data_IF_119588123770
#
_entry.id   IF_119588123770
#
_cell.length_a   1.000
_cell.length_b   1.000
_cell.length_c   1.000
_cell.angle_alpha   90.00
_cell.angle_beta   90.00
_cell.angle_gamma   90.00
#
_symmetry.space_group_name_H-M   'P 1'
#
loop_
_entity.id
_entity.type
_entity.pdbx_description
1 polymer ?
#
# COMPACT_ATOMS: atom_id res chain seq x y z
N UNK A 1 -35.84 6.10 36.01
CA UNK A 1 -37.04 5.21 36.38
C UNK A 1 -37.00 4.51 35.09
N UNK A 2 -36.74 3.26 34.50
CA UNK A 2 -37.89 2.70 33.78
C UNK A 2 -36.40 1.72 33.41
N UNK A 3 -36.59 0.53 34.52
CA UNK A 3 -35.67 -0.73 33.70
C UNK A 3 -36.86 -1.63 33.00
N UNK A 4 -35.99 -1.77 31.96
CA UNK A 4 -36.94 -3.57 31.01
C UNK A 4 -35.77 -4.28 31.04
N UNK A 5 -36.16 -4.94 31.36
CA UNK A 5 -35.63 -6.83 31.62
C UNK A 5 -34.85 -7.12 30.66
N UNK A 6 -33.90 -8.36 31.17
CA UNK A 6 -33.42 -9.90 30.30
C UNK A 6 -34.86 -10.33 30.34
N UNK A 7 -34.58 -10.96 28.99
CA UNK A 7 -35.53 -12.70 28.90
C UNK A 7 -34.25 -13.27 27.92
N UNK A 8 -33.78 -14.35 28.58
CA UNK A 8 -32.82 -15.56 28.45
C UNK A 8 -33.86 -16.28 27.78
N UNK A 9 -33.56 -17.61 26.87
CA UNK A 9 -34.41 -18.65 26.98
C UNK A 9 -33.57 -19.89 25.79
N UNK A 10 -32.99 -20.81 26.33
CA UNK A 10 -32.07 -22.05 26.30
C UNK A 10 -33.24 -23.12 25.22
N UNK A 11 -32.46 -24.19 24.67
CA UNK A 11 -32.31 -25.58 25.13
C UNK A 11 -33.61 -25.54 23.65
N UNK A 12 -33.37 -26.47 22.81
CA UNK A 12 -33.43 -28.52 23.16
C UNK A 12 -32.34 -29.11 22.01
N UNK A 13 -31.58 -29.77 22.43
CA UNK A 13 -30.99 -30.95 21.61
C UNK A 13 -32.17 -31.97 20.85
N UNK A 14 -31.66 -32.27 19.73
CA UNK A 14 -32.50 -34.11 19.55
C UNK A 14 -31.40 -34.84 19.01
N UNK A 15 -30.70 -35.96 19.37
CA UNK A 15 -30.34 -36.88 18.96
C UNK A 15 -31.00 -37.80 17.75
N UNK A 16 -30.83 -38.58 16.85
CA UNK A 16 -31.14 -39.79 16.12
C UNK A 16 -30.20 -40.22 15.39
N UNK A 17 -29.46 -41.32 15.91
CA UNK A 17 -28.60 -42.35 15.34
C UNK A 17 -29.94 -43.06 15.09
N UNK A 18 -29.03 -43.73 13.49
CA UNK A 18 -29.59 -45.11 12.67
C UNK A 18 -27.99 -46.27 12.17
N UNK A 19 -28.46 -46.78 12.74
CA UNK A 19 -27.10 -48.14 11.55
C UNK A 19 -27.79 -48.89 11.31
N UNK A 20 -27.29 -49.77 10.32
CA UNK A 20 -27.84 -50.59 9.34
C UNK A 20 -26.88 -51.12 8.44
N UNK A 21 -25.35 -52.10 8.37
CA UNK A 21 -25.48 -53.88 8.90
C UNK A 21 -25.36 -54.09 7.26
N UNK A 22 -23.92 -54.42 6.91
CA UNK A 22 -23.62 -55.32 6.25
C UNK A 22 -24.21 -56.10 5.16
N UNK A 23 -23.63 -56.54 4.00
CA UNK A 23 -24.23 -57.22 2.87
C UNK A 23 -22.33 -57.75 2.00
N UNK A 24 -22.13 -58.67 2.32
CA UNK A 24 -20.62 -59.35 1.44
C UNK A 24 -21.57 -60.46 0.30
N UNK A 25 -21.37 -60.05 -0.93
CA UNK A 25 -20.87 -61.86 -1.69
C UNK A 25 -20.03 -61.12 -2.85
N UNK A 26 -19.36 -61.89 -3.06
CA UNK A 26 -18.54 -62.63 -4.00
C UNK A 26 -19.04 -63.11 -5.72
N UNK A 27 -18.84 -62.36 -6.23
CA UNK A 27 -18.52 -63.71 -7.89
C UNK A 27 -18.04 -63.07 -8.74
N UNK A 28 -16.88 -64.01 -9.00
CA UNK A 28 -15.95 -63.80 -10.58
C UNK A 28 -16.95 -63.78 -11.43
N UNK A 29 -16.46 -63.00 -12.91
CA UNK A 29 -15.98 -63.58 -14.12
C UNK A 29 -15.96 -62.25 -15.35
N UNK A 30 -14.58 -62.64 -15.79
CA UNK A 30 -14.44 -62.27 -17.60
C UNK A 30 -14.99 -61.01 -17.92
N UNK A 31 -13.75 -60.79 -18.07
CA UNK A 31 -13.14 -59.81 -19.92
C UNK A 31 -14.21 -59.28 -20.84
N UNK A 32 -13.94 -57.98 -20.64
CA UNK A 32 -13.96 -57.32 -22.37
C UNK A 32 -12.95 -56.02 -22.35
N UNK A 33 -11.60 -55.61 -23.11
CA UNK A 33 -11.05 -54.70 -23.12
C UNK A 33 -11.70 -53.18 -23.51
N UNK A 34 -12.33 -52.58 -23.16
CA UNK A 34 -12.36 -51.30 -23.43
C UNK A 34 -11.69 -50.31 -23.64
N UNK A 35 -10.78 -50.53 -23.69
CA UNK A 35 -9.64 -48.92 -24.12
C UNK A 35 -10.57 -47.72 -23.66
N UNK A 36 -10.78 -47.48 -22.59
CA UNK A 36 -11.15 -45.99 -22.56
C UNK A 36 -10.04 -44.91 -22.42
N UNK A 37 -10.30 -44.25 -23.26
CA UNK A 37 -9.12 -43.29 -23.15
C UNK A 37 -9.52 -41.97 -22.43
N UNK A 38 -9.69 -42.33 -20.95
CA UNK A 38 -9.60 -40.82 -20.35
C UNK A 38 -8.65 -39.75 -20.47
N UNK A 39 -9.38 -38.71 -21.17
CA UNK A 39 -8.54 -37.60 -21.72
C UNK A 39 -8.71 -36.75 -20.32
N UNK A 40 -8.12 -36.81 -19.49
CA UNK A 40 -7.69 -35.61 -18.31
C UNK A 40 -7.48 -34.30 -19.16
N UNK A 41 -8.40 -33.89 -19.22
CA UNK A 41 -8.72 -32.51 -19.16
C UNK A 41 -7.56 -31.66 -18.61
N UNK A 42 -6.54 -31.82 -18.79
CA UNK A 42 -5.34 -30.61 -17.83
C UNK A 42 -6.39 -29.30 -18.17
N UNK A 43 -6.96 -28.63 -17.35
CA UNK A 43 -7.26 -27.60 -17.02
C UNK A 43 -5.97 -26.77 -17.29
N UNK A 44 -5.94 -26.19 -18.83
CA UNK A 44 -5.01 -24.90 -18.88
C UNK A 44 -5.45 -23.90 -18.72
N UNK A 45 -4.63 -23.60 -17.39
CA UNK A 45 -4.95 -22.32 -16.69
C UNK A 45 -4.14 -21.48 -17.87
N UNK A 46 -4.74 -20.86 -18.73
CA UNK A 46 -4.67 -19.84 -19.69
C UNK A 46 -4.09 -18.54 -18.86
N UNK A 47 -2.66 -18.62 -19.39
CA UNK A 47 -2.02 -17.10 -18.64
C UNK A 47 -2.39 -16.20 -19.39
N UNK A 48 -3.56 -15.21 -18.75
CA UNK A 48 -3.90 -14.36 -18.90
C UNK A 48 -3.02 -13.33 -19.93
N UNK A 49 -3.43 -12.60 -21.54
CA UNK A 49 -2.54 -12.02 -21.68
C UNK A 49 -2.39 -11.03 -21.25
N UNK A 50 -1.28 -10.01 -20.85
CA UNK A 50 -1.32 -8.99 -20.03
C UNK A 50 -0.92 -7.56 -21.27
N UNK A 51 -0.53 -7.63 -22.51
CA UNK A 51 -0.94 -6.80 -23.29
C UNK A 51 -1.92 -6.03 -23.46
N UNK A 52 -1.63 -4.47 -24.02
CA UNK A 52 -2.62 -3.66 -24.23
C UNK A 52 -4.08 -3.99 -24.60
N UNK A 53 -4.15 -5.13 -25.37
CA UNK A 53 -4.97 -5.16 -26.33
C UNK A 53 -5.83 -5.96 -25.95
N UNK A 54 -5.14 -6.87 -24.72
CA UNK A 54 -5.91 -8.20 -23.70
C UNK A 54 -6.35 -7.61 -22.32
N UNK A 55 -6.14 -6.63 -22.13
CA UNK A 55 -6.80 -5.92 -20.89
C UNK A 55 -7.88 -4.51 -21.11
N UNK A 56 -8.14 -4.04 -22.02
CA UNK A 56 -8.90 -3.41 -22.60
C UNK A 56 -10.15 -3.32 -21.95
N UNK A 57 -10.85 -4.28 -21.60
CA UNK A 57 -12.07 -4.48 -20.80
C UNK A 57 -11.88 -4.74 -19.29
N UNK A 58 -10.48 -4.47 -19.09
CA UNK A 58 -10.83 -4.16 -17.37
C UNK A 58 -10.28 -3.08 -17.06
N UNK A 59 -10.04 -1.66 -18.17
CA UNK A 59 -9.84 -0.53 -18.20
C UNK A 59 -10.90 0.29 -17.66
N UNK A 60 -10.97 1.71 -17.00
CA UNK A 60 -11.31 2.22 -16.67
C UNK A 60 -11.95 3.31 -17.48
N UNK A 61 -11.39 3.83 -18.54
CA UNK A 61 -11.36 4.20 -20.06
C UNK A 61 -10.90 3.35 -21.22
N UNK A 62 -11.65 2.72 -21.86
CA UNK A 62 -10.74 2.28 -23.02
C UNK A 62 -9.54 2.48 -23.97
N UNK A 63 -8.99 2.14 -24.03
CA UNK A 63 -7.58 2.63 -24.80
C UNK A 63 -6.72 3.48 -23.97
N UNK A 64 -7.21 4.22 -23.27
CA UNK A 64 -6.13 5.00 -22.15
C UNK A 64 -6.02 4.17 -20.61
N UNK A 65 -4.55 3.81 -20.36
CA UNK A 65 -4.06 3.38 -18.81
C UNK A 65 -4.85 4.87 -17.72
N UNK A 66 -5.66 4.70 -16.97
CA UNK A 66 -6.07 6.42 -16.33
C UNK A 66 -5.42 5.87 -14.92
N UNK A 67 -3.77 6.27 -14.67
CA UNK A 67 -3.65 6.38 -13.47
C UNK A 67 -3.68 7.30 -12.45
N UNK A 68 -4.06 7.16 -11.52
CA UNK A 68 -4.36 8.52 -10.59
C UNK A 68 -3.23 9.00 -9.23
N UNK A 69 -3.41 9.99 -9.07
CA UNK A 69 -2.38 10.36 -7.38
C UNK A 69 -3.05 11.81 -7.20
N UNK A 70 -2.67 12.02 -5.84
CA UNK A 70 -3.04 13.25 -5.33
C UNK A 70 -2.34 14.58 -5.69
N UNK A 71 -3.00 15.73 -4.97
CA UNK A 71 -2.24 17.05 -5.33
C UNK A 71 -2.55 17.92 -4.13
N UNK A 72 -1.31 18.78 -4.02
CA UNK A 72 -0.66 18.26 -4.74
C UNK A 72 0.29 17.21 -4.45
N UNK A 73 1.15 16.77 -5.69
CA UNK A 73 2.46 16.15 -5.67
C UNK A 73 3.67 16.36 -5.38
N UNK A 74 4.58 16.05 -4.20
CA UNK A 74 6.13 15.81 -4.25
C UNK A 74 7.15 15.43 -4.16
N UNK A 75 8.21 16.28 -4.18
CA UNK A 75 10.01 15.18 -4.95
C UNK A 75 9.59 14.69 -3.54
N UNK A 76 10.27 13.48 -3.53
CA UNK A 76 11.11 12.99 -4.92
C UNK A 76 10.19 12.00 -5.25
N UNK A 77 9.13 12.12 -5.29
CA UNK A 77 7.89 11.11 -5.80
C UNK A 77 7.47 11.83 -6.95
N UNK A 78 7.02 12.80 -7.39
CA UNK A 78 7.20 13.62 -8.45
C UNK A 78 7.90 15.03 -8.49
N UNK A 79 8.46 15.37 -9.74
CA UNK A 79 9.33 16.48 -10.13
C UNK A 79 7.88 17.93 -10.39
N UNK A 80 8.36 18.84 -9.84
CA UNK A 80 7.32 20.29 -10.31
C UNK A 80 5.87 19.84 -10.23
N UNK A 81 5.79 19.00 -9.24
CA UNK A 81 3.96 18.70 -8.86
C UNK A 81 3.33 18.72 -10.50
N UNK A 82 3.94 17.72 -11.08
CA UNK A 82 3.77 17.67 -12.66
C UNK A 82 3.74 15.65 -12.78
N UNK A 83 2.65 14.94 -12.41
CA UNK A 83 2.78 13.27 -12.60
C UNK A 83 2.93 13.05 -14.17
N UNK A 84 3.08 13.69 -14.60
CA UNK A 84 2.56 14.14 -16.39
C UNK A 84 4.08 13.76 -16.81
N UNK A 85 4.92 13.91 -16.04
CA UNK A 85 6.34 14.46 -16.57
C UNK A 85 7.02 12.94 -17.15
N UNK A 86 6.93 12.22 -16.24
CA UNK A 86 7.64 11.28 -16.06
C UNK A 86 9.12 11.31 -15.29
N UNK A 87 8.87 11.96 -14.49
CA UNK A 87 10.09 12.85 -13.72
C UNK A 87 10.10 12.41 -12.26
N UNK A 88 10.57 12.14 -11.21
CA UNK A 88 10.20 11.55 -10.28
C UNK A 88 10.00 10.01 -9.72
N UNK A 89 9.95 9.27 -8.82
CA UNK A 89 9.98 7.83 -8.21
C UNK A 89 8.80 7.43 -8.76
N UNK A 90 7.36 7.54 -8.40
CA UNK A 90 6.61 7.53 -8.75
C UNK A 90 5.94 7.67 -9.93
N UNK A 91 6.20 8.97 -10.31
CA UNK A 91 5.96 9.11 -12.10
C UNK A 91 6.65 8.61 -13.17
N UNK A 92 7.79 8.28 -12.90
CA UNK A 92 8.59 7.13 -13.62
C UNK A 92 8.35 5.72 -13.31
N UNK A 93 8.09 5.00 -11.93
CA UNK A 93 7.27 3.78 -11.73
C UNK A 93 5.71 3.84 -12.74
N UNK A 94 5.07 4.86 -12.75
CA UNK A 94 3.98 4.90 -13.42
C UNK A 94 3.95 4.50 -15.16
N UNK A 95 4.86 5.14 -15.58
CA UNK A 95 5.11 5.43 -16.84
C UNK A 95 6.09 4.02 -17.10
N UNK A 96 6.84 3.26 -16.35
CA UNK A 96 7.80 1.76 -16.34
C UNK A 96 6.50 0.71 -16.53
N UNK A 97 5.71 0.79 -15.21
CA UNK A 97 4.19 -0.13 -15.42
C UNK A 97 3.77 -0.39 -16.89
N UNK A 98 3.60 0.94 -17.45
CA UNK A 98 2.41 1.29 -18.28
C UNK A 98 3.18 0.72 -20.11
N UNK A 99 4.49 0.79 -19.69
CA UNK A 99 5.17 0.76 -20.91
C UNK A 99 5.71 -0.98 -21.03
N UNK A 100 5.27 -1.50 -19.97
CA UNK A 100 5.61 -2.95 -20.18
C UNK A 100 4.19 -3.74 -20.08
N UNK A 101 3.12 -2.89 -19.90
CA UNK A 101 1.53 -3.40 -20.32
C UNK A 101 1.14 -3.08 -21.91
N UNK A 102 2.13 -2.20 -22.72
CA UNK A 102 2.36 -1.55 -23.89
C UNK A 102 1.51 -0.89 -24.40
N UNK A 103 1.25 0.26 -22.89
CA UNK A 103 1.16 1.74 -23.42
C UNK A 103 1.73 2.31 -23.50
N UNK A 104 2.39 3.06 -24.82
CA UNK A 104 3.04 4.62 -24.88
C UNK A 104 2.13 5.58 -23.77
N UNK A 105 3.30 6.80 -23.52
CA UNK A 105 3.11 7.51 -22.82
C UNK A 105 1.82 7.98 -23.32
N UNK A 106 1.48 8.23 -24.82
CA UNK A 106 0.60 9.47 -24.96
C UNK A 106 -0.92 8.96 -24.51
N UNK A 107 -0.89 7.14 -24.52
CA UNK A 107 -2.29 6.59 -23.50
C UNK A 107 -2.09 6.27 -22.47
N UNK A 108 -1.58 7.11 -21.57
CA UNK A 108 -1.28 7.52 -20.31
C UNK A 108 -1.79 8.60 -19.48
N UNK A 109 -3.08 8.59 -18.93
CA UNK A 109 -3.85 9.51 -18.28
C UNK A 109 -3.59 9.90 -17.04
N UNK A 110 -3.83 11.08 -16.72
CA UNK A 110 -3.64 11.25 -14.86
C UNK A 110 -5.01 11.43 -14.23
N UNK A 111 -5.38 11.27 -13.52
CA UNK A 111 -6.53 11.78 -12.37
C UNK A 111 -6.07 12.02 -11.12
N UNK A 112 -6.76 13.02 -10.72
CA UNK A 112 -6.63 13.61 -9.39
C UNK A 112 -7.68 12.84 -8.44
N UNK A 113 -7.19 11.56 -6.94
CA UNK A 113 -7.80 11.15 -6.42
C UNK A 113 -6.65 11.60 -4.99
N UNK A 114 -7.69 12.41 -4.09
CA UNK A 114 -7.16 12.65 -2.73
C UNK A 114 -6.85 11.65 -2.17
N UNK A 115 -5.38 11.88 -1.13
CA UNK A 115 -5.42 10.64 -0.47
C UNK A 115 -5.95 9.81 0.32
N UNK A 116 -6.75 10.21 1.24
CA UNK A 116 -7.53 9.63 2.06
C UNK A 116 -9.00 8.78 1.33
N UNK A 117 -9.24 9.63 -0.08
CA UNK A 117 -10.36 9.17 -0.50
C UNK A 117 -10.43 7.37 -1.52
N UNK A 118 -8.58 7.27 -1.63
CA UNK A 118 -7.57 6.85 -2.31
C UNK A 118 -8.07 4.94 -2.10
N UNK A 119 -7.77 4.91 -0.75
CA UNK A 119 -8.13 3.66 -0.29
C UNK A 119 -10.12 3.70 0.27
N UNK A 120 -10.43 4.26 0.35
CA UNK A 120 -11.99 4.14 0.48
C UNK A 120 -12.58 3.45 -0.27
N UNK A 121 -13.57 2.70 0.48
CA UNK A 121 -14.62 1.43 -0.40
C UNK A 121 -15.25 2.10 -1.48
N UNK A 122 -15.15 1.21 -2.74
CA UNK A 122 -16.61 1.63 -3.61
C UNK A 122 -15.67 1.61 -5.04
N UNK A 123 -16.28 2.15 -6.21
CA UNK A 123 -15.78 2.15 -7.19
C UNK A 123 -14.81 3.31 -7.73
N UNK A 124 -13.22 3.13 -8.46
CA UNK A 124 -12.48 3.98 -8.57
C UNK A 124 -12.74 4.80 -10.14
N UNK A 125 -12.44 5.33 -10.12
CA UNK A 125 -12.49 6.67 -10.86
C UNK A 125 -11.13 6.18 -12.23
N UNK A 126 -10.38 5.14 -12.55
CA UNK A 126 -8.57 5.24 -12.54
C UNK A 126 -8.21 3.41 -12.60
N UNK A 127 -7.82 3.38 -12.97
CA UNK A 127 -7.02 1.71 -13.57
C UNK A 127 -6.20 1.40 -12.21
N UNK A 128 -5.06 2.02 -11.45
CA UNK A 128 -4.61 1.96 -10.64
C UNK A 128 -3.94 3.45 -9.95
N UNK A 129 -4.07 3.56 -8.51
CA UNK A 129 -3.31 5.16 -7.93
C UNK A 129 -2.34 4.92 -7.88
N UNK A 130 -0.72 5.79 -7.49
CA UNK A 130 0.48 5.48 -7.13
C UNK A 130 0.64 7.35 -6.41
N UNK A 131 0.89 6.94 -5.05
CA UNK A 131 0.83 8.33 -4.06
C UNK A 131 1.13 8.04 -2.76
N UNK A 132 2.55 7.07 -2.62
CA UNK A 132 2.90 6.54 -1.27
C UNK A 132 2.28 5.75 -0.55
N UNK A 133 1.46 5.41 -0.71
CA UNK A 133 0.37 4.19 -0.36
C UNK A 133 0.78 3.32 -0.02
N UNK A 134 1.08 3.11 1.79
CA UNK A 134 1.11 1.53 2.26
C UNK A 134 0.67 1.13 2.47
N UNK A 135 1.06 -0.61 1.66
CA UNK A 135 -0.09 -1.70 1.91
C UNK A 135 -0.54 -1.83 3.74
N UNK A 136 -1.73 -1.70 3.96
CA UNK A 136 -1.81 -2.65 5.39
C UNK A 136 -3.21 -3.36 5.35
N UNK A 137 -3.41 -4.29 6.22
CA UNK A 137 -4.87 -5.06 6.17
C UNK A 137 -5.88 -4.50 6.31
N UNK A 138 -6.15 -3.43 6.97
CA UNK A 138 -7.35 -2.53 7.28
C UNK A 138 -7.81 -1.77 5.58
N UNK A 139 -6.62 -1.27 4.79
CA UNK A 139 -6.67 -0.71 3.56
C UNK A 139 -7.11 -1.89 2.82
N UNK A 140 -6.90 -2.97 2.68
CA UNK A 140 -6.60 -4.43 1.93
C UNK A 140 -8.77 -4.54 2.21
N UNK A 141 -9.03 -4.61 2.86
CA UNK A 141 -10.88 -4.86 3.21
C UNK A 141 -11.63 -3.90 2.29
N UNK A 142 -10.76 -2.85 2.10
CA UNK A 142 -12.15 -1.69 0.95
C UNK A 142 -11.44 -2.16 -0.60
N UNK A 143 -9.81 -2.10 -0.62
CA UNK A 143 -9.38 -2.26 -2.20
C UNK A 143 -8.47 -3.24 -2.24
N UNK A 144 -7.77 -3.27 -3.32
CA UNK A 144 -6.78 -4.26 -3.87
C UNK A 144 -5.53 -3.12 -3.90
N UNK A 145 -4.71 -4.36 -3.20
CA UNK A 145 -3.12 -3.30 -3.66
C UNK A 145 -2.28 -4.51 -4.88
N UNK A 146 -0.93 -3.85 -5.15
CA UNK A 146 -0.09 -4.50 -6.36
C UNK A 146 1.26 -5.13 -5.15
N UNK A 147 1.87 -6.20 -5.82
CA UNK A 147 2.81 -6.52 -4.96
C UNK A 147 3.86 -5.02 -4.79
N UNK A 148 4.81 -4.97 -4.21
CA UNK A 148 5.59 -3.95 -3.52
C UNK A 148 6.25 -3.13 -4.66
N UNK A 149 6.32 -1.69 -4.83
CA UNK A 149 7.13 -0.92 -5.59
C UNK A 149 7.97 -0.53 -4.70
N UNK A 150 8.00 -0.08 -3.32
CA UNK A 150 9.04 -0.05 -2.84
C UNK A 150 8.99 -0.08 -1.26
N UNK A 151 9.89 -0.49 -0.66
CA UNK A 151 9.78 -0.97 0.81
C UNK A 151 10.22 0.93 1.91
N UNK A 152 9.38 0.60 2.81
CA UNK A 152 9.00 2.20 3.05
C UNK A 152 9.85 1.71 4.63
N UNK A 153 10.94 3.22 5.16
CA UNK A 153 11.18 3.05 6.23
C UNK A 153 11.00 4.22 6.59
N UNK A 154 10.25 4.14 7.93
CA UNK A 154 9.75 5.45 8.72
C UNK A 154 10.79 6.58 9.20
N UNK A 155 10.78 7.75 8.62
CA UNK A 155 12.04 8.94 9.94
C UNK A 155 11.47 9.87 10.57
N UNK A 156 12.13 10.24 11.81
CA UNK A 156 11.88 11.38 12.30
C UNK A 156 11.94 12.74 11.95
N UNK A 157 11.20 13.79 11.58
CA UNK A 157 11.64 15.07 11.08
C UNK A 157 11.76 16.00 12.77
N UNK A 158 12.46 16.85 12.72
CA UNK A 158 12.71 17.99 13.94
C UNK A 158 12.94 18.88 13.73
N UNK A 159 12.54 20.26 14.30
CA UNK A 159 13.64 21.35 13.71
C UNK A 159 15.28 21.43 15.18
N UNK A 160 15.99 21.87 14.44
CA UNK A 160 17.52 21.55 14.83
C UNK A 160 17.83 22.02 16.20
N UNK A 161 16.71 22.99 15.98
CA UNK A 161 16.98 23.09 17.63
C UNK A 161 16.07 23.20 19.10
N UNK A 162 15.24 22.21 18.78
CA UNK A 162 14.41 20.64 18.99
C UNK A 162 14.79 20.00 20.15
N UNK A 163 14.96 19.84 21.37
CA UNK A 163 15.94 18.88 22.18
C UNK A 163 15.14 17.03 21.82
N UNK A 164 14.42 17.42 21.49
CA UNK A 164 14.04 15.58 20.39
C UNK A 164 15.36 15.58 19.86
N UNK A 165 15.88 16.18 19.13
CA UNK A 165 16.84 15.84 18.01
C UNK A 165 18.45 15.44 18.48
N UNK A 166 18.43 15.21 20.17
CA UNK A 166 19.36 13.83 20.96
C UNK A 166 18.61 12.89 21.51
N UNK A 167 17.42 12.54 20.96
CA UNK A 167 16.90 11.77 21.28
C UNK A 167 16.70 10.40 20.55
N UNK A 168 17.37 9.13 20.66
CA UNK A 168 17.20 8.25 20.20
C UNK A 168 16.63 6.70 20.59
N UNK A 169 15.93 6.63 21.55
CA UNK A 169 14.88 5.61 21.98
C UNK A 169 13.78 6.43 22.07
N UNK A 170 12.42 5.30 21.32
CA UNK A 170 11.12 5.59 21.46
C UNK A 170 10.80 6.47 22.68
N UNK A 171 11.59 5.20 24.10
CA UNK A 171 11.25 5.84 25.19
C UNK A 171 11.06 7.09 25.49
N UNK A 172 12.56 7.92 25.08
CA UNK A 172 12.76 9.08 25.17
C UNK A 172 12.11 10.03 24.50
N UNK A 173 11.03 9.92 23.37
CA UNK A 173 10.62 10.26 22.41
C UNK A 173 8.86 10.63 22.97
N UNK A 174 8.93 9.83 24.05
CA UNK A 174 7.09 9.55 24.74
C UNK A 174 6.77 11.35 25.34
N UNK A 175 7.81 11.78 25.56
CA UNK A 175 7.23 13.04 26.03
C UNK A 175 6.74 14.60 25.44
N UNK A 176 7.06 14.09 24.22
CA UNK A 176 7.20 15.43 23.05
C UNK A 176 5.57 15.01 22.57
N UNK A 177 5.70 15.96 21.84
CA UNK A 177 4.27 16.18 20.65
C UNK A 177 4.21 16.33 19.43
N UNK A 178 3.46 15.06 18.84
CA UNK A 178 3.66 15.04 17.90
C UNK A 178 2.51 15.46 16.75
N UNK A 179 2.47 15.58 15.69
CA UNK A 179 1.75 15.57 14.87
C UNK A 179 1.81 14.98 13.37
N UNK A 180 0.75 14.60 12.72
CA UNK A 180 0.87 13.96 11.45
C UNK A 180 -0.43 13.94 10.48
N UNK A 181 -0.90 13.52 9.62
CA UNK A 181 -1.95 13.80 8.79
C UNK A 181 -2.58 12.50 8.47
N UNK A 182 -3.66 12.69 8.77
CA UNK A 182 -5.00 11.96 9.42
C UNK A 182 -4.78 10.64 7.93
N UNK A 183 -5.10 9.35 8.80
CA UNK A 183 -5.20 8.03 8.04
C UNK A 183 -3.74 7.51 7.62
N UNK A 184 -2.64 8.56 7.74
CA UNK A 184 -1.28 7.97 7.53
C UNK A 184 -0.86 6.56 8.13
N UNK A 185 0.08 5.97 7.81
CA UNK A 185 0.42 4.66 8.73
C UNK A 185 1.97 5.31 9.62
N UNK A 186 2.44 6.45 9.11
CA UNK A 186 3.06 7.17 9.93
C UNK A 186 2.32 7.79 11.34
N UNK A 187 1.15 8.07 11.44
CA UNK A 187 0.44 8.58 12.55
C UNK A 187 -0.15 7.37 13.21
N UNK A 188 0.14 6.34 12.59
CA UNK A 188 -0.20 4.86 13.28
C UNK A 188 1.07 4.42 13.92
N UNK A 189 1.89 5.04 13.40
CA UNK A 189 3.57 4.40 13.84
C UNK A 189 3.51 5.40 15.11
N UNK A 190 3.36 6.58 15.24
CA UNK A 190 3.12 7.32 16.20
C UNK A 190 2.47 6.76 17.55
N UNK A 191 1.42 6.54 17.35
CA UNK A 191 0.47 6.13 18.16
C UNK A 191 0.61 4.30 18.42
N UNK A 192 1.68 3.67 17.59
CA UNK A 192 1.77 2.37 18.16
C UNK A 192 3.05 2.05 18.67
N UNK A 193 3.84 2.71 18.13
CA UNK A 193 5.18 2.24 18.57
C UNK A 193 6.16 3.20 18.93
N UNK A 194 6.00 4.69 19.17
CA UNK A 194 6.30 6.02 20.05
C UNK A 194 5.35 5.80 21.48
N UNK A 195 3.99 5.52 20.99
CA UNK A 195 3.00 6.14 22.26
C UNK A 195 3.43 7.43 23.19
N UNK A 196 3.11 8.32 22.32
CA UNK A 196 3.24 9.48 23.28
C UNK A 196 2.46 9.79 24.16
N UNK A 197 3.11 10.76 25.33
CA UNK A 197 2.15 10.73 26.57
C UNK A 197 0.97 11.94 25.83
N UNK A 198 1.05 12.54 25.35
CA UNK A 198 0.04 13.38 24.53
C UNK A 198 -0.35 12.65 23.36
N UNK A 199 -1.75 13.11 23.08
CA UNK A 199 -2.46 12.65 21.86
C UNK A 199 -1.38 13.54 20.90
N UNK A 200 -1.30 12.53 19.77
CA UNK A 200 -0.85 13.40 18.27
C UNK A 200 -1.50 14.35 17.79
N UNK A 201 -1.22 15.46 17.34
CA UNK A 201 -2.40 16.24 16.33
C UNK A 201 -2.75 15.67 15.18
N UNK A 202 -3.47 15.94 15.31
CA UNK A 202 -4.24 15.48 13.58
C UNK A 202 -4.05 16.35 12.24
N UNK A 203 -3.66 16.53 11.16
CA UNK A 203 -3.85 17.54 10.34
C UNK A 203 -4.45 16.81 9.23
N UNK A 204 -4.94 17.59 8.13
CA UNK A 204 -6.03 17.40 6.79
C UNK A 204 -4.72 16.83 5.78
N UNK A 205 -3.49 17.94 5.60
CA UNK A 205 -2.72 17.55 4.85
C UNK A 205 -1.07 17.62 4.79
N UNK A 206 -0.06 16.95 4.56
CA UNK A 206 1.11 17.16 5.04
C UNK A 206 1.51 18.54 5.17
N UNK A 207 1.00 19.42 3.73
CA UNK A 207 1.52 20.85 3.72
C UNK A 207 1.14 21.83 5.48
N UNK A 208 -0.01 21.07 6.31
CA UNK A 208 -0.45 21.69 7.30
C UNK A 208 0.46 20.73 8.79
N UNK A 209 0.81 19.51 8.55
CA UNK A 209 1.55 19.48 9.24
C UNK A 209 3.27 19.78 9.43
N UNK A 210 3.54 19.97 8.06
CA UNK A 210 4.87 21.15 7.82
C UNK A 210 4.37 22.66 8.60
N UNK A 211 3.62 22.91 8.26
CA UNK A 211 3.41 24.39 9.15
C UNK A 211 3.34 24.07 10.86
N UNK A 212 2.68 23.24 11.07
CA UNK A 212 2.68 23.10 12.19
C UNK A 212 4.14 22.57 12.92
N UNK A 213 4.81 22.18 12.41
CA UNK A 213 6.27 22.20 13.22
C UNK A 213 7.24 23.25 12.54
N UNK A 214 6.96 24.01 11.69
CA UNK A 214 7.70 25.30 11.36
C UNK A 214 7.19 26.14 12.41
N UNK A 215 5.86 26.12 12.96
CA UNK A 215 5.58 27.37 13.78
C UNK A 215 5.35 26.52 15.42
N UNK A 216 6.33 25.80 15.57
CA UNK A 216 6.45 24.99 16.66
C UNK A 216 5.26 24.60 17.36
N UNK A 217 4.02 24.34 16.96
CA UNK A 217 2.59 23.25 17.01
C UNK A 217 3.08 22.12 17.86
N UNK A 218 3.95 21.37 16.93
CA UNK A 218 4.67 20.40 17.21
C UNK A 218 5.46 19.87 17.53
N UNK A 219 6.52 18.95 18.35
CA UNK A 219 8.23 19.07 17.72
C UNK A 219 8.57 18.38 16.86
N UNK A 220 7.72 17.35 16.28
CA UNK A 220 8.33 16.50 15.51
C UNK A 220 7.16 15.68 14.72
N UNK A 221 7.36 15.39 13.73
CA UNK A 221 6.61 14.48 12.35
C UNK A 221 7.29 13.27 12.44
N UNK A 222 6.76 12.04 11.99
CA UNK A 222 6.79 11.27 11.40
C UNK A 222 6.43 11.05 9.97
N UNK A 223 7.10 10.61 8.93
CA UNK A 223 6.62 10.13 7.98
C UNK A 223 7.73 9.28 7.04
N UNK A 224 7.74 9.16 5.75
CA UNK A 224 8.66 7.77 5.43
C UNK A 224 10.51 8.61 4.89
N UNK A 225 10.96 7.96 4.74
CA UNK A 225 12.41 8.55 4.90
C UNK A 225 12.58 9.76 3.69
N UNK A 226 12.00 9.46 2.20
CA UNK A 226 12.27 10.22 1.33
C UNK A 226 11.20 11.91 1.15
N UNK A 227 10.51 11.33 2.19
CA UNK A 227 9.80 12.76 2.57
C UNK A 227 10.26 13.51 3.53
N UNK A 228 11.09 12.76 4.26
CA UNK A 228 11.45 13.58 5.52
C UNK A 228 12.61 14.08 5.07
N UNK A 229 13.40 13.72 4.15
CA UNK A 229 14.76 14.25 3.43
C UNK A 229 13.96 15.93 2.28
N UNK A 230 12.88 15.86 1.78
CA UNK A 230 12.33 16.84 1.18
C UNK A 230 12.07 17.40 2.16
N UNK A 231 11.09 17.51 3.33
CA UNK A 231 10.88 18.31 4.37
C UNK A 231 12.03 19.12 4.53
N UNK A 232 13.04 18.75 4.82
CA UNK A 232 14.32 19.40 5.42
C UNK A 232 14.76 20.19 4.50
N UNK A 233 14.28 20.35 2.98
CA UNK A 233 14.73 21.21 1.69
C UNK A 233 13.98 22.42 2.09
N UNK A 234 12.59 21.75 2.69
CA UNK A 234 11.27 22.72 2.48
C UNK A 234 11.58 23.62 4.13
N UNK A 235 11.71 23.27 5.01
CA UNK A 235 11.42 24.37 6.26
C UNK A 235 13.10 24.24 6.93
N UNK A 236 13.66 25.63 6.15
CA UNK A 236 15.00 26.01 6.61
C UNK A 236 14.65 25.63 8.64
N UNK A 237 16.54 25.11 8.81
CA UNK A 237 16.57 24.52 10.15
C UNK A 237 15.58 23.25 10.71
N UNK A 238 14.96 22.48 9.83
CA UNK A 238 14.51 20.91 10.10
C UNK A 238 15.68 19.98 10.22
N UNK A 239 15.69 18.97 10.80
CA UNK A 239 16.66 17.90 10.08
C UNK A 239 15.88 16.64 10.12
N UNK A 240 16.32 15.54 9.41
CA UNK A 240 16.21 13.81 9.93
C UNK A 240 16.60 13.50 11.22
N UNK A 241 15.98 13.46 12.02
CA UNK A 241 16.52 13.15 13.18
C UNK A 241 17.45 11.76 13.20
N UNK A 242 16.34 10.61 13.07
CA UNK A 242 16.61 9.38 12.73
C UNK A 242 15.54 8.68 11.98
N UNK A 243 16.34 7.28 11.42
CA UNK A 243 14.93 6.44 10.78
C UNK A 243 14.64 5.35 12.02
N UNK A 244 13.30 5.21 11.97
CA UNK A 244 13.13 3.96 12.90
C UNK A 244 13.52 2.24 12.44
N UNK A 245 13.53 1.21 12.37
CA UNK A 245 13.79 -0.13 11.87
C UNK A 245 12.96 -0.12 11.19
N UNK A 246 13.06 -1.46 10.02
CA UNK A 246 12.47 -1.27 9.27
C UNK A 246 11.12 -2.37 9.72
N UNK A 247 10.08 -2.25 9.58
CA UNK A 247 8.67 -2.85 9.69
C UNK A 247 7.84 -4.00 9.39
N UNK A 248 8.85 -3.77 7.58
CA UNK A 248 8.34 -4.43 6.30
C UNK A 248 6.94 -3.55 5.85
N UNK A 249 7.22 -2.40 6.05
CA UNK A 249 6.35 -1.42 5.18
C UNK A 249 6.94 -1.50 4.11
N UNK A 250 5.56 -1.35 3.02
CA UNK A 250 5.93 -1.07 1.33
C UNK A 250 5.17 -0.17 1.18
N UNK A 251 5.09 0.03 -0.17
CA UNK A 251 4.16 0.80 -1.23
C UNK A 251 3.59 -0.41 -2.08
N UNK A 252 2.13 -0.30 -2.52
CA UNK A 252 1.75 -1.10 -2.89
C UNK A 252 0.46 0.22 -4.49
N UNK A 253 0.96 -0.20 -5.72
CA UNK A 253 -0.31 0.26 -6.55
C UNK A 253 -1.72 -0.23 -5.88
N UNK A 254 -2.09 0.59 -5.99
CA UNK A 254 -3.71 0.67 -5.52
C UNK A 254 -4.82 0.44 -6.75
N UNK A 255 -5.61 -0.53 -6.31
CA UNK A 255 -7.07 -0.50 -7.41
C UNK A 255 -7.85 -0.51 -6.58
N UNK A 256 -9.32 -0.47 -7.41
CA UNK A 256 -10.92 -0.92 -6.99
C UNK A 256 -10.64 -2.40 -6.29
N UNK A 257 -11.55 -2.73 -5.54
CA UNK A 257 -11.90 -3.71 -4.78
C UNK A 257 -11.87 -4.69 -5.57
N UNK A 258 -11.10 -5.98 -6.02
CA UNK A 258 -11.16 -7.24 -6.81
C UNK A 258 -10.81 -6.61 -8.05
N UNK A 259 -10.26 -5.51 -8.68
CA UNK A 259 -9.90 -5.29 -9.85
C UNK A 259 -8.76 -6.80 -10.58
N UNK A 260 -8.93 -7.09 -11.77
CA UNK A 260 -8.37 -8.37 -12.03
C UNK A 260 -6.78 -7.59 -13.05
N UNK A 261 -6.90 -6.45 -13.08
CA UNK A 261 -5.36 -5.64 -13.94
C UNK A 261 -4.39 -5.87 -12.62
N UNK A 262 -5.09 -6.25 -11.80
CA UNK A 262 -3.82 -6.23 -10.35
C UNK A 262 -2.81 -7.43 -11.43
N UNK A 263 -3.50 -8.80 -11.59
CA UNK A 263 -2.48 -9.77 -11.87
C UNK A 263 -1.20 -8.87 -12.81
N UNK A 264 -1.49 -8.41 -14.21
CA UNK A 264 -0.95 -7.82 -14.97
C UNK A 264 -0.05 -6.63 -14.60
N UNK A 265 -0.63 -6.05 -13.81
CA UNK A 265 0.57 -5.15 -12.97
C UNK A 265 1.40 -6.05 -12.16
N UNK A 266 1.18 -6.78 -11.37
CA UNK A 266 2.46 -7.25 -10.73
C UNK A 266 3.26 -8.28 -11.89
N UNK A 267 3.05 -8.65 -12.46
CA UNK A 267 3.55 -9.43 -13.53
C UNK A 267 4.57 -7.99 -14.50
N UNK A 268 4.06 -7.28 -14.55
CA UNK A 268 5.15 -5.97 -14.90
C UNK A 268 6.01 -5.23 -14.13
N UNK A 269 5.34 -5.50 -12.81
CA UNK A 269 6.22 -5.18 -11.57
C UNK A 269 7.79 -6.20 -11.37
N UNK A 270 7.02 -7.70 -11.49
CA UNK A 270 8.47 -8.86 -11.31
C UNK A 270 9.19 -8.44 -12.36
N UNK A 271 8.65 -8.29 -13.70
CA UNK A 271 9.56 -7.82 -14.49
C UNK A 271 10.42 -6.39 -14.40
N UNK A 272 10.31 -5.28 -13.75
CA UNK A 272 10.93 -4.02 -13.96
C UNK A 272 11.86 -4.66 -12.32
N UNK A 273 11.18 -5.31 -11.64
CA UNK A 273 12.48 -5.85 -10.25
C UNK A 273 13.29 -6.08 -10.80
N UNK A 274 12.84 -7.63 -11.81
CA UNK A 274 14.19 -8.30 -12.48
C UNK A 274 15.53 -8.17 -13.38
N UNK A 275 14.69 -7.07 -13.99
CA UNK A 275 15.62 -6.75 -15.29
C UNK A 275 16.30 -5.26 -14.65
N UNK A 276 16.43 -4.67 -13.09
CA UNK A 276 17.04 -3.99 -12.32
C UNK A 276 16.15 -2.67 -12.84
N UNK A 277 15.04 -2.69 -13.20
CA UNK A 277 14.90 -0.85 -13.54
C UNK A 277 13.96 -0.72 -12.48
N UNK A 278 14.02 -0.93 -11.32
CA UNK A 278 13.39 -0.50 -9.69
C UNK A 278 14.81 0.14 -9.36
N UNK A 279 15.22 -0.59 -9.12
CA UNK A 279 16.41 0.03 -8.51
C UNK A 279 17.29 0.86 -9.45
N UNK A 280 17.36 1.21 -10.29
CA UNK A 280 17.42 1.76 -11.17
C UNK A 280 17.09 3.18 -11.20
N UNK A 281 15.32 3.56 -10.89
CA UNK A 281 14.84 4.53 -10.79
C UNK A 281 14.66 4.59 -9.16
N UNK A 282 15.23 3.79 -8.11
CA UNK A 282 15.31 3.95 -6.62
C UNK A 282 16.78 4.85 -6.51
N UNK A 283 18.10 4.89 -7.15
CA UNK A 283 19.32 5.21 -7.11
C UNK A 283 19.37 6.54 -7.40
N UNK A 284 18.29 6.89 -8.90
CA UNK A 284 17.86 8.56 -9.78
C UNK A 284 17.62 9.07 -8.40
N UNK A 285 16.32 8.96 -8.62
CA UNK A 285 15.19 9.47 -7.22
C UNK A 285 15.50 9.77 -6.07
N UNK A 286 15.48 8.74 -5.06
CA UNK A 286 15.76 8.03 -4.11
C UNK A 286 17.29 8.24 -3.44
N UNK A 287 17.51 8.95 -2.83
CA UNK A 287 18.79 9.10 -1.91
C UNK A 287 18.74 7.75 -1.30
N UNK A 288 20.67 7.28 -0.81
CA UNK A 288 21.30 6.69 0.15
C UNK A 288 20.80 7.35 1.51
N UNK A 289 20.02 6.41 2.61
CA UNK A 289 19.99 7.11 3.62
C UNK A 289 20.35 6.51 4.84
N UNK A 290 21.78 5.79 4.27
CA UNK A 290 22.62 5.21 5.63
C UNK A 290 23.04 5.76 6.65
N UNK A 291 23.34 7.30 6.06
CA UNK A 291 24.09 8.43 6.63
C UNK A 291 22.87 8.48 8.12
N UNK A 292 21.41 8.65 8.13
CA UNK A 292 20.73 8.71 8.78
C UNK A 292 20.98 8.04 9.89
N UNK A 293 20.94 8.46 11.57
CA UNK A 293 20.82 7.26 12.46
C UNK A 293 19.60 6.63 12.82
N UNK A 294 19.71 5.19 13.14
CA UNK A 294 18.51 4.56 13.72
C UNK A 294 18.20 4.42 14.88
N UNK A 295 16.82 4.34 15.06
CA UNK A 295 16.34 4.78 16.66
C UNK A 295 16.79 3.17 16.80
N UNK A 296 17.23 3.10 18.21
CA UNK A 296 16.99 1.37 18.43
C UNK A 296 16.09 1.54 19.77
N UNK A 297 15.50 0.33 19.12
CA UNK A 297 14.16 -0.44 20.05
C UNK A 297 14.24 -0.15 21.78
#
# INVERSE_FOLDING_TARGET
MRQITVAAMAAIAMLAASAGLAGCASESSSSSAASGTSSSAAASASTASCSNSAIQSQLYAKGMLTVATDKPVYPPWFVNNKPTNGQGYESAVAYAVAAQLGFPKSQVTWAYEPFNSSYAPGPKKFDFDINEISYSAARAQAVTFSDSYYDVQQALVALKNSPIVTKHSPADLKTYVFGDQVGTTSLQFINSQIQPTQTPKVFETLNDVKQALQTKQIAALVTDTPTAEFITTEIPGSVVVAQFPSTGEHYGLLFAKGNQLVTCVNKALATLKSNGTLAKLTAQYLKDFTSVPTIQP
#
